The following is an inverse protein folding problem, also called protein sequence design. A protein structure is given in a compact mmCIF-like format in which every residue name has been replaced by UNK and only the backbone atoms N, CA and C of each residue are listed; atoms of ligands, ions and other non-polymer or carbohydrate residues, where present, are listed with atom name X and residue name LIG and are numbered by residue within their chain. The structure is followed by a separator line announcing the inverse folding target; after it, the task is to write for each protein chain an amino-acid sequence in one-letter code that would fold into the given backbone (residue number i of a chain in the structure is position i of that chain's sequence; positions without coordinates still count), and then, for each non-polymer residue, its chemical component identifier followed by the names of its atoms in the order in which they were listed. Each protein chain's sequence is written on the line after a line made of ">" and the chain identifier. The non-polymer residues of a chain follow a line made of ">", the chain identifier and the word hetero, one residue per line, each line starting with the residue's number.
data_IF_546444805828
#
_entry.id   IF_546444805828
#
_cell.length_a   1.000
_cell.length_b   1.000
_cell.length_c   1.000
_cell.angle_alpha   90.00
_cell.angle_beta   90.00
_cell.angle_gamma   90.00
#
_symmetry.space_group_name_H-M   'P 1'
#
loop_
_entity.id
_entity.type
_entity.pdbx_description
1 polymer ?
#
# COMPACT_ATOMS: atom_id res chain seq x y z
N UNK A 1 15.97 -10.73 11.98
CA UNK A 1 15.09 -10.25 13.11
C UNK A 1 15.43 -10.89 14.95
N UNK A 2 15.81 -12.36 14.29
CA UNK A 2 16.36 -13.42 15.09
C UNK A 2 17.50 -13.68 15.72
N UNK A 3 18.65 -12.94 14.95
CA UNK A 3 19.84 -12.82 15.05
C UNK A 3 20.16 -11.79 16.46
N UNK A 4 19.24 -10.46 16.42
CA UNK A 4 19.47 -9.20 16.85
C UNK A 4 19.07 -9.80 18.61
N UNK A 5 17.44 -10.27 18.71
CA UNK A 5 17.41 -10.72 19.80
C UNK A 5 18.06 -11.62 21.04
N UNK A 6 18.75 -12.37 19.84
CA UNK A 6 20.19 -13.51 20.62
C UNK A 6 21.13 -12.62 21.50
N UNK A 7 21.88 -11.44 19.97
CA UNK A 7 22.63 -10.43 20.68
C UNK A 7 22.15 -10.05 22.09
N UNK A 8 21.07 -9.39 22.18
CA UNK A 8 20.73 -8.48 23.24
C UNK A 8 20.29 -9.05 24.27
N UNK A 9 20.02 -10.53 24.39
CA UNK A 9 19.52 -11.23 25.14
C UNK A 9 21.13 -11.51 26.06
N UNK A 10 21.56 -11.85 24.94
CA UNK A 10 23.21 -12.73 25.47
C UNK A 10 23.96 -12.42 26.73
N UNK A 11 24.10 -10.85 26.83
CA UNK A 11 24.29 -10.04 28.56
C UNK A 11 23.58 -10.54 29.81
N UNK A 12 22.26 -10.14 30.09
CA UNK A 12 21.46 -10.92 30.67
C UNK A 12 21.15 -12.01 30.92
N UNK A 13 21.59 -12.92 30.22
CA UNK A 13 21.33 -14.64 30.56
C UNK A 13 22.89 -14.98 31.28
N UNK A 14 23.79 -14.20 30.43
CA UNK A 14 25.73 -14.80 30.89
C UNK A 14 25.30 -13.90 32.58
N UNK A 15 25.05 -13.07 32.67
CA UNK A 15 24.71 -11.82 34.04
C UNK A 15 23.98 -13.33 35.02
N UNK A 16 22.67 -13.90 34.46
CA UNK A 16 22.60 -14.52 35.55
C UNK A 16 22.99 -15.92 35.66
N UNK A 17 23.41 -16.62 34.82
CA UNK A 17 24.74 -17.64 34.77
C UNK A 17 25.99 -18.01 35.64
N UNK A 18 26.09 -16.17 35.95
CA UNK A 18 27.70 -15.61 36.86
C UNK A 18 27.30 -15.45 38.00
N UNK A 19 25.79 -14.52 38.23
CA UNK A 19 25.63 -14.40 39.47
C UNK A 19 25.80 -15.97 40.69
N UNK A 20 26.92 -15.98 41.57
CA UNK A 20 27.04 -16.96 42.61
C UNK A 20 26.29 -16.71 43.79
N UNK A 21 25.46 -17.51 44.42
CA UNK A 21 24.64 -17.63 45.55
C UNK A 21 24.71 -16.80 46.40
N UNK A 22 26.23 -17.01 47.07
CA UNK A 22 26.97 -15.95 47.67
C UNK A 22 26.53 -14.45 47.64
N UNK A 23 26.34 -13.90 46.16
CA UNK A 23 25.66 -12.15 46.48
C UNK A 23 24.46 -11.87 46.95
N UNK A 24 23.75 -12.70 47.53
CA UNK A 24 22.49 -13.02 48.23
C UNK A 24 23.08 -13.02 49.80
N UNK A 25 24.28 -12.91 50.14
CA UNK A 25 24.65 -12.83 51.47
C UNK A 25 25.85 -11.69 51.37
N UNK A 26 26.27 -11.70 50.69
CA UNK A 26 27.35 -10.52 50.73
C UNK A 26 27.05 -9.66 49.51
N UNK A 27 26.58 -7.98 49.66
CA UNK A 27 26.78 -7.45 48.53
C UNK A 27 27.84 -6.53 47.66
N UNK A 28 29.03 -7.25 48.27
CA UNK A 28 30.09 -6.93 47.67
C UNK A 28 30.81 -7.73 46.89
N UNK A 29 30.43 -8.88 45.95
CA UNK A 29 30.80 -9.73 45.38
C UNK A 29 29.97 -9.06 43.78
N UNK A 30 30.86 -8.39 42.92
CA UNK A 30 30.42 -7.37 41.58
C UNK A 30 30.67 -8.83 40.55
N UNK A 31 29.67 -9.46 40.03
CA UNK A 31 30.40 -10.60 39.10
C UNK A 31 30.32 -9.49 37.58
N UNK A 32 31.96 -9.61 37.42
CA UNK A 32 32.35 -8.79 36.76
C UNK A 32 32.63 -9.27 35.28
N UNK A 33 31.28 -9.30 34.64
CA UNK A 33 31.09 -9.31 33.19
C UNK A 33 30.95 -8.10 32.65
N UNK A 34 31.13 -8.48 31.05
CA UNK A 34 31.86 -7.50 30.05
C UNK A 34 31.37 -5.99 30.66
N UNK A 35 32.14 -5.34 30.53
CA UNK A 35 32.10 -4.16 31.16
C UNK A 35 30.65 -2.92 30.43
N UNK A 36 29.58 -2.22 30.88
CA UNK A 36 28.68 -1.86 30.15
C UNK A 36 29.06 -0.82 28.85
N UNK A 37 30.12 -0.53 29.26
CA UNK A 37 30.06 0.68 28.65
C UNK A 37 31.09 0.69 26.77
N UNK A 38 31.69 -0.99 27.23
CA UNK A 38 32.08 -1.47 26.01
C UNK A 38 31.24 -2.49 25.19
N UNK A 39 30.63 -3.49 25.64
CA UNK A 39 29.17 -3.98 25.14
C UNK A 39 27.98 -3.41 24.42
N UNK A 40 27.71 -2.25 24.90
CA UNK A 40 26.33 -1.59 24.54
C UNK A 40 26.99 -0.58 22.73
N UNK A 41 27.93 -0.48 22.78
CA UNK A 41 28.44 0.18 21.79
C UNK A 41 28.78 -0.91 20.56
N UNK A 42 29.47 -1.50 20.96
CA UNK A 42 29.38 -2.87 19.95
C UNK A 42 28.07 -3.64 19.84
N UNK A 43 27.30 -3.92 20.65
CA UNK A 43 26.22 -4.47 19.88
C UNK A 43 25.07 -3.13 19.09
N UNK A 44 25.38 -1.89 19.43
CA UNK A 44 25.01 -0.92 18.56
C UNK A 44 25.57 -1.09 16.83
N UNK A 45 26.86 -1.17 17.04
CA UNK A 45 27.39 -1.09 15.90
C UNK A 45 27.20 -2.31 15.07
N UNK A 46 26.77 -3.00 15.45
CA UNK A 46 26.80 -4.44 15.18
C UNK A 46 25.43 -4.78 14.21
N UNK A 47 24.72 -4.41 15.44
CA UNK A 47 22.64 -4.16 14.69
C UNK A 47 22.96 -3.11 13.35
N UNK A 48 23.36 -1.87 13.44
CA UNK A 48 23.85 -1.13 12.49
C UNK A 48 24.08 -1.35 11.57
N UNK A 49 25.18 -2.31 11.45
CA UNK A 49 26.08 -3.03 10.13
C UNK A 49 24.98 -3.86 9.86
N UNK A 50 24.30 -5.17 10.22
CA UNK A 50 23.47 -5.34 9.82
C UNK A 50 21.88 -5.60 9.32
N UNK A 51 21.65 -4.05 9.63
CA UNK A 51 20.49 -3.37 9.07
C UNK A 51 21.11 -2.98 7.92
N UNK A 52 21.97 -2.37 8.07
CA UNK A 52 22.77 -1.92 6.52
C UNK A 52 23.02 -2.77 4.92
N UNK A 53 23.36 -3.95 5.87
CA UNK A 53 23.57 -5.26 5.08
C UNK A 53 22.28 -5.50 4.17
N UNK A 54 21.22 -5.89 5.15
CA UNK A 54 19.96 -6.28 4.82
C UNK A 54 18.82 -5.21 3.89
N UNK A 55 19.18 -3.61 4.29
CA UNK A 55 18.85 -2.77 3.04
C UNK A 55 19.41 -2.03 2.31
N UNK A 56 20.63 -3.00 2.17
CA UNK A 56 21.35 -2.28 0.73
C UNK A 56 22.36 -0.76 0.76
N UNK A 57 22.37 -0.58 2.23
CA UNK A 57 22.71 1.03 2.83
C UNK A 57 21.71 1.90 2.27
N UNK A 58 20.49 1.85 1.75
CA UNK A 58 19.77 3.04 0.85
C UNK A 58 19.92 4.09 2.44
N UNK A 59 19.86 5.14 1.46
CA UNK A 59 19.65 6.81 1.96
C UNK A 59 18.67 6.80 2.89
N UNK A 60 17.92 6.74 2.86
CA UNK A 60 16.56 6.27 4.48
C UNK A 60 16.79 5.57 4.95
N UNK A 61 17.80 4.64 5.11
CA UNK A 61 18.32 4.23 6.68
C UNK A 61 18.87 4.61 7.25
N UNK A 62 19.83 5.46 7.04
CA UNK A 62 21.08 6.97 7.17
C UNK A 62 20.29 8.01 7.41
N UNK A 63 18.87 8.55 7.03
CA UNK A 63 18.11 9.02 7.15
C UNK A 63 17.23 8.73 8.82
N UNK A 64 16.72 7.58 8.82
CA UNK A 64 15.77 7.34 9.90
C UNK A 64 16.78 7.05 11.56
N UNK A 65 17.94 6.75 11.02
CA UNK A 65 18.98 6.29 11.58
C UNK A 65 19.58 7.31 12.58
N UNK A 66 19.75 8.74 11.84
CA UNK A 66 20.38 9.97 12.42
C UNK A 66 18.61 10.82 12.68
N UNK A 67 17.91 10.56 12.16
CA UNK A 67 16.47 11.01 13.24
C UNK A 67 16.15 10.68 14.38
N UNK A 68 16.42 9.19 14.88
CA UNK A 68 16.65 8.41 16.07
C UNK A 68 17.60 9.18 17.07
N UNK A 69 18.66 8.90 16.37
CA UNK A 69 19.92 10.03 17.49
C UNK A 69 19.60 11.19 17.82
N UNK A 70 18.70 11.94 16.39
CA UNK A 70 18.38 13.65 16.50
C UNK A 70 17.04 13.17 17.73
N UNK A 71 15.95 12.86 17.68
CA UNK A 71 15.18 12.30 18.91
C UNK A 71 15.47 12.04 20.30
N UNK A 72 16.62 10.86 19.86
CA UNK A 72 17.21 10.72 21.44
C UNK A 72 17.54 11.38 22.38
N UNK A 73 18.60 12.65 21.44
CA UNK A 73 19.20 14.07 22.15
C UNK A 73 18.18 14.78 22.66
N UNK A 74 17.18 15.07 21.70
CA UNK A 74 16.15 15.83 21.93
C UNK A 74 15.16 15.51 23.14
N UNK A 75 15.17 14.17 23.20
CA UNK A 75 14.53 13.85 24.58
C UNK A 75 14.76 13.54 25.62
N UNK A 76 16.68 13.49 25.69
CA UNK A 76 17.46 13.65 27.16
C UNK A 76 17.92 14.86 27.10
N UNK A 77 17.78 15.95 26.41
CA UNK A 77 17.95 17.71 26.58
C UNK A 77 16.46 17.62 27.40
N UNK A 78 15.45 17.34 27.01
CA UNK A 78 13.78 17.73 27.56
C UNK A 78 13.70 17.49 28.98
N UNK A 79 14.52 15.84 29.39
CA UNK A 79 14.25 15.28 30.59
C UNK A 79 15.28 15.88 31.37
N UNK A 80 16.58 16.34 30.85
CA UNK A 80 17.32 17.42 31.66
C UNK A 80 17.00 18.34 32.21
N UNK A 81 16.38 18.97 31.38
CA UNK A 81 16.01 20.66 31.00
C UNK A 81 14.77 20.34 32.23
N UNK A 82 13.45 19.49 32.43
CA UNK A 82 12.69 18.96 33.42
C UNK A 82 13.35 18.42 34.56
N UNK A 83 14.01 17.70 34.80
CA UNK A 83 14.43 17.81 36.07
C UNK A 83 15.37 19.05 36.81
N UNK A 84 15.89 19.75 35.69
CA UNK A 84 16.56 20.61 36.39
C UNK A 84 15.27 22.04 36.69
N UNK A 85 14.66 22.58 36.17
CA UNK A 85 13.35 23.01 36.54
C UNK A 85 12.35 22.56 37.80
N UNK A 86 12.57 20.96 37.75
CA UNK A 86 11.99 20.72 38.61
C UNK A 86 13.07 20.94 40.27
N UNK A 87 14.10 20.87 40.28
CA UNK A 87 15.29 21.19 41.37
C UNK A 87 15.33 21.98 41.62
N UNK A 88 14.49 23.54 40.80
CA UNK A 88 14.37 25.01 41.27
C UNK A 88 12.91 25.12 41.92
N UNK A 89 11.96 24.61 41.81
CA UNK A 89 10.58 24.53 42.38
C UNK A 89 10.85 24.33 43.95
N UNK A 90 10.02 25.09 44.53
CA UNK A 90 9.92 24.69 46.36
C UNK A 90 8.82 24.72 46.26
N UNK A 91 8.49 23.00 46.36
CA UNK A 91 7.14 22.67 46.60
C UNK A 91 7.02 22.72 48.10
N UNK A 92 6.13 23.25 48.60
CA UNK A 92 5.43 23.74 50.05
C UNK A 92 4.78 22.13 50.82
N UNK A 93 4.14 21.37 49.95
CA UNK A 93 3.24 20.40 50.73
C UNK A 93 4.51 19.22 50.54
N UNK A 94 4.50 18.67 51.89
CA UNK A 94 5.44 17.30 52.28
C UNK A 94 5.47 16.18 51.22
N UNK A 95 3.94 15.82 50.96
CA UNK A 95 4.24 14.48 50.03
C UNK A 95 4.70 14.95 48.47
N UNK A 96 4.63 15.97 48.24
CA UNK A 96 5.07 16.12 46.44
C UNK A 96 6.63 16.36 46.82
N UNK A 97 7.36 17.20 48.19
CA UNK A 97 8.37 17.56 48.09
C UNK A 97 9.57 16.33 48.26
N UNK A 98 8.78 14.97 48.92
CA UNK A 98 9.20 13.45 49.29
C UNK A 98 9.40 13.06 47.52
N UNK A 99 8.14 13.39 47.29
CA UNK A 99 8.20 12.65 45.80
C UNK A 99 9.07 13.40 44.40
N UNK A 100 9.34 14.66 44.91
CA UNK A 100 10.28 14.94 43.84
C UNK A 100 11.62 14.61 44.11
N UNK A 101 11.66 14.89 45.08
CA UNK A 101 13.56 14.76 46.33
C UNK A 101 13.85 13.15 45.80
N UNK A 102 12.88 12.19 45.69
CA UNK A 102 13.17 10.92 45.35
C UNK A 102 13.33 10.86 43.90
N UNK A 103 12.90 11.20 42.85
CA UNK A 103 13.06 11.52 41.27
C UNK A 103 14.46 12.32 41.51
N UNK A 104 14.85 13.02 42.42
CA UNK A 104 16.49 13.87 41.82
C UNK A 104 17.25 13.22 42.57
N UNK A 105 16.70 12.26 43.34
CA UNK A 105 18.43 11.66 43.82
C UNK A 105 18.74 10.69 42.96
N UNK A 106 18.19 9.96 41.89
CA UNK A 106 18.16 8.86 40.75
C UNK A 106 18.19 9.44 39.40
N UNK A 107 18.61 10.26 39.22
CA UNK A 107 18.41 11.39 38.06
C UNK A 107 18.49 10.18 36.31
N UNK A 108 19.77 9.43 36.90
CA UNK A 108 19.86 8.03 35.42
C UNK A 108 18.57 7.25 35.75
N UNK A 109 18.04 6.55 36.76
CA UNK A 109 17.31 5.98 36.59
C UNK A 109 15.67 6.81 36.36
N UNK A 110 15.60 7.67 36.92
CA UNK A 110 14.32 8.60 36.18
C UNK A 110 14.35 8.83 34.95
N UNK A 111 15.76 9.27 34.62
CA UNK A 111 15.18 9.66 32.91
C UNK A 111 15.33 8.24 31.90
N UNK A 112 15.67 7.03 32.46
CA UNK A 112 15.62 6.06 31.86
C UNK A 112 13.92 5.54 31.69
N UNK A 113 13.46 5.86 32.87
CA UNK A 113 11.98 5.22 33.05
C UNK A 113 11.18 6.31 32.30
N UNK A 114 11.38 7.77 32.42
CA UNK A 114 10.44 8.65 31.67
C UNK A 114 10.53 8.66 29.82
N UNK A 115 12.31 8.26 29.77
CA UNK A 115 12.48 7.68 27.96
C UNK A 115 11.47 6.44 27.94
N UNK A 116 11.57 5.42 28.67
CA UNK A 116 10.27 4.38 28.10
C UNK A 116 9.31 4.97 28.02
N UNK A 117 8.29 5.53 29.28
CA UNK A 117 7.30 5.91 29.01
C UNK A 117 6.87 6.92 27.55
N UNK A 118 7.96 7.79 27.22
CA UNK A 118 7.50 8.53 26.40
C UNK A 118 7.75 7.50 25.10
N UNK A 119 8.73 7.01 24.68
CA UNK A 119 8.46 6.35 23.88
C UNK A 119 7.36 5.18 23.77
N UNK A 120 6.92 4.57 24.51
CA UNK A 120 5.43 4.64 24.60
C UNK A 120 4.27 5.10 24.02
N UNK A 121 4.13 5.73 24.70
CA UNK A 121 3.12 7.30 24.15
C UNK A 121 3.58 7.18 22.60
N UNK A 122 4.64 7.67 22.37
CA UNK A 122 4.56 8.43 21.09
C UNK A 122 4.23 6.96 20.27
N UNK A 123 4.37 5.52 20.45
CA UNK A 123 4.01 4.64 19.55
C UNK A 123 2.82 4.90 19.40
N UNK A 124 1.78 4.94 20.53
CA UNK A 124 1.00 5.21 20.65
C UNK A 124 0.16 6.03 19.52
N UNK A 125 1.04 7.53 19.81
CA UNK A 125 0.17 8.63 18.97
C UNK A 125 0.71 8.38 17.54
N UNK A 126 1.78 7.79 17.25
CA UNK A 126 1.96 7.66 15.87
C UNK A 126 1.12 6.24 15.04
N UNK A 127 0.84 5.38 15.99
CA UNK A 127 0.08 4.55 15.24
C UNK A 127 -1.37 4.99 15.17
N UNK A 128 -2.05 6.09 16.35
CA UNK A 128 -3.36 6.93 15.86
C UNK A 128 -3.21 7.71 14.83
N UNK A 129 -2.14 8.12 14.48
CA UNK A 129 -1.58 9.16 13.52
C UNK A 129 -1.84 8.74 12.29
N UNK A 130 -1.15 7.72 11.91
CA UNK A 130 -0.77 6.89 10.73
C UNK A 130 -2.01 6.38 10.25
N UNK A 131 -2.99 5.41 11.41
CA UNK A 131 -4.15 5.66 11.21
C UNK A 131 -5.22 6.60 10.77
N UNK A 132 -5.04 7.93 11.56
CA UNK A 132 -6.12 8.95 10.38
C UNK A 132 -5.59 9.04 9.20
N UNK A 133 -4.35 9.30 8.93
CA UNK A 133 -3.75 9.79 7.49
C UNK A 133 -3.74 8.51 6.75
N UNK A 134 -4.29 7.36 6.47
CA UNK A 134 -3.85 6.70 6.15
C UNK A 134 -5.75 6.08 5.66
N UNK A 135 -6.41 6.60 6.22
CA UNK A 135 -7.95 6.28 6.08
C UNK A 135 -8.64 7.49 5.34
N UNK A 136 -7.76 8.94 5.43
CA UNK A 136 -7.70 10.37 4.95
C UNK A 136 -7.23 9.85 3.61
N UNK A 137 -6.44 9.74 3.87
CA UNK A 137 -5.65 9.75 2.19
C UNK A 137 -6.34 8.34 1.46
N UNK A 138 -7.00 7.20 1.90
CA UNK A 138 -7.55 6.53 1.47
C UNK A 138 -9.21 7.24 0.56
N UNK A 139 -9.60 7.80 1.52
CA UNK A 139 -10.74 8.42 1.19
C UNK A 139 -10.60 9.27 0.41
N UNK A 140 -9.38 9.86 0.01
CA UNK A 140 -9.32 10.73 -0.52
C UNK A 140 -8.74 10.63 -2.30
N UNK A 141 -8.26 9.13 -2.45
CA UNK A 141 -8.05 8.67 -3.51
C UNK A 141 -9.36 8.57 -4.28
N UNK A 142 -10.88 8.01 -3.50
CA UNK A 142 -11.94 7.60 -4.06
C UNK A 142 -12.93 9.04 -4.67
N UNK A 143 -13.26 9.44 -5.82
CA UNK A 143 -13.65 10.37 -6.54
C UNK A 143 -15.04 10.55 -5.73
N UNK A 144 -15.60 11.90 -5.83
CA UNK A 144 -17.13 12.35 -4.62
C UNK A 144 -18.17 11.61 -5.87
N UNK A 145 -17.90 10.84 -6.86
CA UNK A 145 -18.53 10.68 -7.80
C UNK A 145 -18.23 8.73 -8.01
N UNK A 146 -17.39 8.44 -7.40
CA UNK A 146 -17.22 6.66 -7.24
C UNK A 146 -18.60 6.29 -7.60
N UNK A 147 -18.99 5.46 -7.83
CA UNK A 147 -20.24 4.17 -7.92
C UNK A 147 -19.75 3.28 -6.66
N UNK A 148 -20.93 2.86 -6.17
CA UNK A 148 -21.35 2.26 -4.71
C UNK A 148 -21.87 0.81 -5.06
N UNK A 149 -22.12 0.84 -6.14
CA UNK A 149 -22.02 -0.78 -6.07
C UNK A 149 -21.55 -0.78 -7.40
N UNK A 150 -21.22 -2.44 -7.78
CA UNK A 150 -20.79 -3.01 -9.32
C UNK A 150 -21.17 -4.77 -9.17
N UNK A 151 -22.15 -4.69 -10.57
CA UNK A 151 -22.90 -5.48 -10.84
C UNK A 151 -22.33 -6.50 -11.88
N UNK A 152 -21.63 -7.84 -11.79
CA UNK A 152 -20.65 -8.54 -12.58
C UNK A 152 -21.79 -9.34 -12.98
N UNK A 153 -21.11 -10.26 -14.36
CA UNK A 153 -22.14 -11.48 -14.93
C UNK A 153 -23.64 -11.43 -14.73
N UNK A 154 -23.91 -10.34 -15.47
CA UNK A 154 -25.21 -10.31 -16.03
C UNK A 154 -25.87 -10.64 -16.80
N UNK A 155 -26.82 -11.82 -16.93
CA UNK A 155 -27.12 -12.50 -18.34
C UNK A 155 -27.96 -11.39 -19.25
N UNK A 156 -27.87 -11.46 -20.58
CA UNK A 156 -27.99 -10.55 -21.28
C UNK A 156 -30.12 -10.37 -20.89
N UNK A 157 -30.83 -11.60 -20.48
CA UNK A 157 -31.98 -11.60 -20.24
C UNK A 157 -32.40 -11.12 -18.88
N UNK A 158 -31.65 -10.89 -18.41
CA UNK A 158 -31.47 -10.30 -16.55
C UNK A 158 -31.31 -8.59 -16.87
N UNK A 159 -30.71 -8.11 -18.18
CA UNK A 159 -30.89 -6.88 -17.83
C UNK A 159 -32.05 -6.25 -17.76
N UNK A 160 -33.13 -6.31 -18.53
CA UNK A 160 -33.98 -5.70 -18.27
C UNK A 160 -34.90 -5.65 -17.20
N UNK A 161 -35.14 -6.65 -16.29
CA UNK A 161 -35.39 -6.88 -14.70
C UNK A 161 -34.84 -6.01 -14.16
N UNK A 162 -33.87 -6.33 -14.18
CA UNK A 162 -32.57 -5.42 -13.59
C UNK A 162 -32.57 -3.75 -13.48
N UNK A 163 -32.92 -3.42 -14.51
CA UNK A 163 -32.96 -1.96 -14.89
C UNK A 163 -34.29 -1.82 -14.14
N UNK A 164 -35.41 -2.35 -14.07
CA UNK A 164 -36.24 -1.48 -13.68
C UNK A 164 -36.59 -1.52 -11.84
N UNK A 165 -35.57 -3.14 -11.54
CA UNK A 165 -35.31 -2.96 -10.23
C UNK A 165 -34.64 -1.65 -9.47
N UNK A 166 -33.78 -1.56 -10.10
CA UNK A 166 -32.57 -0.61 -9.94
C UNK A 166 -33.42 1.11 -10.16
N UNK A 167 -34.40 1.39 -11.14
CA UNK A 167 -35.30 2.27 -11.10
C UNK A 167 -36.20 2.69 -9.83
N UNK A 168 -36.80 1.55 -9.60
CA UNK A 168 -37.83 1.45 -8.30
C UNK A 168 -37.04 1.68 -6.88
N UNK A 169 -36.08 1.42 -7.18
CA UNK A 169 -35.29 1.70 -6.02
C UNK A 169 -34.26 3.06 -6.03
N UNK A 170 -34.43 3.93 -7.01
CA UNK A 170 -33.85 5.00 -7.45
C UNK A 170 -32.27 4.89 -7.49
N UNK A 171 -31.87 3.81 -7.84
CA UNK A 171 -30.59 3.63 -7.98
C UNK A 171 -30.09 4.42 -9.92
N UNK A 172 -29.06 5.07 -9.80
CA UNK A 172 -29.38 5.04 -11.01
C UNK A 172 -27.28 4.40 -11.93
N UNK A 173 -27.84 3.29 -12.53
CA UNK A 173 -26.93 2.82 -12.98
C UNK A 173 -26.35 3.69 -13.95
N UNK A 174 -24.55 3.44 -14.24
CA UNK A 174 -23.67 3.75 -15.15
C UNK A 174 -24.15 2.78 -15.90
N UNK A 175 -24.15 3.42 -17.60
CA UNK A 175 -24.35 2.13 -18.45
C UNK A 175 -23.55 0.56 -18.43
N UNK A 176 -24.36 0.04 -18.39
CA UNK A 176 -24.61 -1.41 -19.13
C UNK A 176 -23.77 -2.02 -20.01
N UNK A 177 -21.69 -2.76 -19.77
CA UNK A 177 -21.42 -2.70 -21.02
C UNK A 177 -20.40 -4.45 -21.11
N UNK A 178 -21.33 -4.79 -22.07
CA UNK A 178 -20.76 -6.00 -22.96
C UNK A 178 -19.92 -6.33 -22.31
N UNK A 179 -19.23 -7.39 -22.03
CA UNK A 179 -17.74 -8.02 -21.67
C UNK A 179 -17.78 -9.28 -21.95
N UNK A 180 -16.32 -9.42 -23.49
CA UNK A 180 -16.21 -10.62 -24.05
C UNK A 180 -14.78 -10.74 -23.50
N UNK A 181 -14.45 -12.36 -22.87
CA UNK A 181 -13.36 -12.48 -22.88
C UNK A 181 -12.35 -13.22 -23.98
N UNK A 182 -11.31 -12.79 -24.23
CA UNK A 182 -10.46 -13.19 -25.16
C UNK A 182 -9.12 -13.03 -24.91
N UNK A 183 -8.41 -13.97 -25.64
CA UNK A 183 -6.73 -14.23 -25.22
C UNK A 183 -5.80 -13.25 -26.68
N UNK A 184 -4.95 -12.81 -26.38
CA UNK A 184 -4.68 -11.99 -27.37
C UNK A 184 -3.28 -13.20 -27.96
N UNK A 185 -3.19 -13.61 -28.75
CA UNK A 185 -2.25 -15.29 -29.40
C UNK A 185 -1.39 -14.46 -30.23
N UNK A 186 -1.19 -13.12 -31.20
CA UNK A 186 -0.78 -12.78 -32.04
C UNK A 186 -0.66 -11.07 -31.90
N UNK A 187 0.47 -10.29 -32.35
CA UNK A 187 0.65 -8.82 -32.82
C UNK A 187 1.59 -8.98 -33.89
N UNK A 188 0.91 -8.40 -34.92
CA UNK A 188 1.62 -8.09 -36.53
C UNK A 188 2.06 -9.44 -36.95
N UNK A 189 0.72 -10.44 -36.84
CA UNK A 189 1.40 -12.20 -37.24
C UNK A 189 2.64 -12.98 -36.64
N UNK A 190 2.68 -12.15 -35.42
CA UNK A 190 3.86 -12.77 -34.40
C UNK A 190 3.28 -13.22 -33.40
N UNK A 191 3.78 -14.58 -33.55
CA UNK A 191 2.89 -15.53 -32.23
C UNK A 191 3.07 -14.61 -30.60
N UNK A 192 2.32 -14.39 -29.89
CA UNK A 192 2.48 -13.87 -28.47
C UNK A 192 3.20 -14.71 -27.22
N UNK A 193 3.03 -15.88 -27.68
CA UNK A 193 3.53 -17.36 -26.90
C UNK A 193 5.44 -16.87 -26.82
N UNK A 194 5.65 -17.15 -25.04
CA UNK A 194 7.03 -16.89 -24.82
C UNK A 194 7.53 -15.78 -24.50
N UNK A 195 6.33 -14.16 -24.60
CA UNK A 195 6.61 -13.23 -23.84
C UNK A 195 6.08 -13.49 -22.56
N UNK A 196 6.94 -12.46 -21.70
CA UNK A 196 6.61 -12.64 -20.08
C UNK A 196 5.84 -11.78 -19.67
N UNK A 197 5.14 -10.71 -20.23
CA UNK A 197 3.66 -9.98 -20.08
C UNK A 197 2.52 -11.07 -19.34
N UNK A 198 2.29 -10.21 -18.08
CA UNK A 198 1.32 -11.22 -17.58
C UNK A 198 0.12 -11.01 -18.39
N UNK A 199 -0.50 -9.82 -19.32
CA UNK A 199 -1.32 -9.90 -19.84
C UNK A 199 -1.68 -10.56 -21.06
N UNK A 200 -1.03 -11.41 -21.43
CA UNK A 200 -0.76 -12.54 -22.68
C UNK A 200 -0.95 -13.44 -21.93
N UNK A 201 -0.97 -13.82 -20.74
CA UNK A 201 -0.93 -15.17 -19.62
C UNK A 201 -2.44 -15.83 -19.81
N UNK A 202 -3.06 -14.44 -19.70
CA UNK A 202 -4.63 -14.34 -19.31
C UNK A 202 -5.17 -13.83 -20.13
N UNK A 203 -7.12 -14.04 -20.31
CA UNK A 203 -8.02 -13.85 -20.91
C UNK A 203 -7.74 -12.57 -20.87
N UNK A 204 -8.19 -11.68 -21.97
CA UNK A 204 -7.94 -9.75 -21.70
C UNK A 204 -9.84 -9.21 -21.47
N UNK A 205 -10.56 -8.72 -20.64
CA UNK A 205 -11.50 -7.91 -21.07
C UNK A 205 -11.43 -7.29 -22.05
N UNK A 206 -12.47 -7.56 -22.88
CA UNK A 206 -12.93 -6.33 -23.90
C UNK A 206 -14.53 -5.97 -24.10
N UNK A 207 -14.89 -5.06 -24.80
CA UNK A 207 -16.12 -4.31 -24.90
C UNK A 207 -16.05 -3.63 -25.94
N UNK A 208 -17.53 -3.43 -26.53
CA UNK A 208 -17.94 -2.51 -27.96
C UNK A 208 -18.31 -1.87 -27.48
N UNK A 209 -18.44 -0.41 -27.38
CA UNK A 209 -19.34 1.06 -27.51
C UNK A 209 -19.24 1.68 -28.56
N UNK A 210 -20.02 2.87 -29.11
CA UNK A 210 -20.10 3.77 -29.69
C UNK A 210 -19.27 5.31 -29.38
N UNK A 211 -19.69 5.43 -28.01
CA UNK A 211 -19.80 6.52 -27.29
C UNK A 211 -18.18 6.16 -27.15
N UNK A 212 -17.70 7.66 -26.56
CA UNK A 212 -16.13 7.08 -25.92
C UNK A 212 -16.59 7.67 -24.43
N UNK A 213 -16.02 6.79 -23.70
CA UNK A 213 -16.14 7.01 -21.85
C UNK A 213 -14.80 8.34 -21.76
N UNK A 214 -15.91 9.45 -21.31
CA UNK A 214 -15.52 10.78 -20.80
C UNK A 214 -14.42 10.51 -19.82
N UNK A 215 -14.24 9.60 -18.76
CA UNK A 215 -12.96 9.40 -18.10
C UNK A 215 -11.50 8.80 -19.06
N UNK A 216 -11.82 8.13 -20.25
CA UNK A 216 -10.30 8.02 -20.86
C UNK A 216 -10.18 8.70 -22.08
N UNK A 217 -9.22 9.61 -21.91
CA UNK A 217 -9.08 10.34 -22.88
C UNK A 217 -7.99 9.51 -23.72
N UNK A 218 -8.04 10.03 -25.05
CA UNK A 218 -7.49 9.66 -26.03
C UNK A 218 -5.88 10.37 -26.33
N UNK A 219 -5.04 9.85 -26.51
CA UNK A 219 -3.31 10.10 -26.29
C UNK A 219 -3.24 10.32 -27.78
N UNK A 220 -3.54 9.28 -28.45
CA UNK A 220 -3.10 9.30 -29.94
C UNK A 220 -4.14 8.68 -31.11
N UNK A 221 -4.70 8.45 -32.18
CA UNK A 221 -5.27 8.34 -33.25
C UNK A 221 -6.90 8.81 -33.43
N UNK A 222 -7.81 7.83 -33.54
CA UNK A 222 -8.54 8.66 -34.18
C UNK A 222 -10.07 7.58 -33.46
N UNK A 223 -11.06 7.91 -32.60
CA UNK A 223 -12.46 7.62 -32.06
C UNK A 223 -13.45 8.04 -33.06
N UNK A 224 -14.50 7.15 -33.12
CA UNK A 224 -14.63 5.78 -32.66
C UNK A 224 -13.76 4.90 -34.06
N UNK A 225 -13.49 3.51 -33.32
CA UNK A 225 -13.22 3.06 -34.34
C UNK A 225 -13.80 2.63 -34.88
N UNK A 226 -13.15 2.25 -36.85
CA UNK A 226 -14.59 1.55 -37.25
C UNK A 226 -14.02 -0.45 -37.47
N UNK A 227 -15.08 -0.42 -37.92
CA UNK A 227 -14.92 -1.96 -38.51
C UNK A 227 -13.44 -2.84 -38.48
N UNK A 228 -13.53 -3.60 -37.82
CA UNK A 228 -11.89 -4.18 -38.04
C UNK A 228 -11.04 -3.38 -37.04
N UNK A 229 -11.35 -2.30 -36.56
CA UNK A 229 -10.46 -1.66 -36.12
C UNK A 229 -10.72 -1.82 -34.35
N UNK A 230 -9.56 -1.15 -33.41
CA UNK A 230 -10.25 -1.20 -31.86
C UNK A 230 -8.78 -0.10 -31.58
N UNK A 231 -9.56 0.12 -30.35
CA UNK A 231 -8.94 1.33 -29.09
C UNK A 231 -8.17 0.40 -28.09
N UNK A 232 -7.08 0.87 -28.06
CA UNK A 232 -6.48 -0.06 -26.92
C UNK A 232 -5.78 0.80 -25.91
N UNK A 233 -5.39 0.54 -24.80
CA UNK A 233 -4.69 1.02 -23.81
C UNK A 233 -3.37 1.25 -23.99
N UNK A 234 -3.25 2.88 -23.45
CA UNK A 234 -1.70 3.32 -23.38
C UNK A 234 -0.79 2.32 -22.65
N UNK A 235 -0.95 2.18 -21.67
CA UNK A 235 -0.25 1.12 -21.00
C UNK A 235 0.29 -0.31 -21.52
N UNK A 236 -0.81 -0.78 -21.67
CA UNK A 236 -0.46 -2.08 -22.54
C UNK A 236 0.02 -1.69 -23.89
N UNK A 237 -0.27 -1.38 -24.66
CA UNK A 237 0.24 -0.65 -26.36
C UNK A 237 2.03 -0.54 -25.53
N UNK A 238 2.14 0.01 -24.68
CA UNK A 238 3.72 0.44 -24.30
C UNK A 238 4.44 -0.50 -23.82
N UNK A 239 4.10 -1.42 -22.94
CA UNK A 239 4.32 -3.10 -22.61
C UNK A 239 4.76 -3.96 -23.68
N UNK A 240 3.70 -3.90 -24.79
CA UNK A 240 3.66 -4.94 -25.60
C UNK A 240 4.30 -4.76 -26.72
N UNK A 241 5.10 -3.39 -26.88
CA UNK A 241 4.94 -2.57 -27.76
C UNK A 241 4.76 -2.64 -29.00
N UNK A 242 3.24 -2.01 -28.89
CA UNK A 242 2.03 -1.91 -30.25
C UNK A 242 2.19 -0.43 -30.33
N UNK A 243 2.39 -0.12 -31.54
CA UNK A 243 1.87 1.12 -32.14
C UNK A 243 0.45 1.24 -32.54
N UNK A 244 0.01 2.79 -32.63
CA UNK A 244 -0.62 3.08 -33.50
C UNK A 244 -0.46 2.02 -35.39
N UNK A 245 -2.09 1.32 -35.75
CA UNK A 245 -1.65 1.00 -37.12
C UNK A 245 -1.22 -0.51 -37.10
N UNK A 246 -0.56 -1.10 -36.15
CA UNK A 246 -0.43 -2.43 -35.38
C UNK A 246 -1.59 -3.51 -35.55
N UNK A 247 -1.86 -4.48 -36.06
CA UNK A 247 -2.86 -5.49 -36.50
C UNK A 247 -2.52 -6.31 -34.86
N UNK A 248 -3.49 -6.58 -34.27
CA UNK A 248 -4.09 -7.61 -33.14
C UNK A 248 -4.91 -8.54 -33.08
N UNK A 249 -4.15 -9.89 -32.67
CA UNK A 249 -4.89 -11.10 -33.26
C UNK A 249 -5.53 -11.91 -32.05
N UNK A 250 -6.87 -11.87 -32.30
CA UNK A 250 -7.52 -12.45 -30.61
C UNK A 250 -8.12 -13.81 -30.82
N UNK A 251 -8.16 -14.58 -29.74
CA UNK A 251 -8.88 -15.88 -29.58
C UNK A 251 -9.69 -15.83 -28.64
N UNK A 252 -11.09 -15.76 -29.21
CA UNK A 252 -12.10 -15.85 -28.28
C UNK A 252 -12.25 -17.63 -28.32
N UNK A 253 -13.23 -17.80 -27.50
CA UNK A 253 -13.92 -19.28 -27.41
C UNK A 253 -13.65 -20.19 -28.38
N UNK A 254 -14.10 -20.01 -29.99
CA UNK A 254 -13.62 -20.80 -30.41
C UNK A 254 -13.75 -20.15 -32.19
N UNK A 255 -13.50 -18.97 -31.90
CA UNK A 255 -12.90 -18.03 -33.06
C UNK A 255 -12.17 -17.28 -32.73
N UNK A 256 -11.23 -17.02 -34.00
CA UNK A 256 -10.08 -15.97 -34.50
C UNK A 256 -10.54 -14.55 -35.03
N UNK A 257 -10.29 -13.71 -34.40
CA UNK A 257 -10.42 -12.47 -35.20
C UNK A 257 -9.32 -11.31 -34.71
N UNK A 258 -9.39 -10.59 -36.02
CA UNK A 258 -7.85 -9.61 -36.03
C UNK A 258 -8.73 -8.42 -36.55
N UNK A 259 -8.28 -7.45 -35.44
CA UNK A 259 -8.15 -5.64 -35.56
C UNK A 259 -6.92 -4.91 -35.66
N UNK A 260 -7.18 -3.81 -36.44
CA UNK A 260 -6.28 -2.99 -36.49
C UNK A 260 -6.32 -1.54 -34.88
N UNK A 261 -5.09 -1.69 -34.60
CA UNK A 261 -5.23 -0.40 -33.13
C UNK A 261 -5.19 1.12 -34.07
N UNK A 262 -6.29 1.77 -33.78
CA UNK A 262 -6.21 2.73 -34.54
C UNK A 262 -6.61 4.05 -33.74
N UNK A 263 -6.75 3.74 -32.20
CA UNK A 263 -6.45 4.61 -31.11
C UNK A 263 -6.02 3.77 -30.23
N UNK A 264 -5.06 5.13 -29.47
CA UNK A 264 -4.78 4.86 -28.04
C UNK A 264 -5.39 5.46 -26.63
N UNK A 265 -5.65 5.10 -25.90
CA UNK A 265 -6.25 5.65 -24.53
C UNK A 265 -5.78 5.84 -23.36
N UNK A 266 -5.39 6.60 -22.68
CA UNK A 266 -5.37 6.76 -20.88
C UNK A 266 -6.38 6.09 -20.39
N UNK A 267 -5.86 5.04 -19.24
CA UNK A 267 -6.91 4.31 -18.71
C UNK A 267 -6.55 4.55 -17.19
N UNK A 268 -7.40 5.47 -16.85
CA UNK A 268 -7.28 5.46 -14.94
C UNK A 268 -7.57 3.71 -14.46
N UNK A 269 -7.11 2.60 -14.14
CA UNK A 269 -6.88 1.22 -13.53
C UNK A 269 -8.08 2.14 -11.75
N UNK A 270 -7.43 3.17 -11.02
CA UNK A 270 -7.71 3.47 -10.18
C UNK A 270 -9.21 4.01 -9.97
N UNK A 271 -9.45 4.58 -10.76
CA UNK A 271 -10.98 5.44 -11.06
C UNK A 271 -12.08 4.46 -10.31
N UNK A 272 -12.10 3.83 -10.30
CA UNK A 272 -13.24 2.51 -9.77
C UNK A 272 -14.57 2.62 -10.77
N UNK A 273 -14.08 2.34 -11.95
CA UNK A 273 -15.25 2.69 -13.05
C UNK A 273 -15.01 1.21 -13.57
N UNK A 274 -15.82 0.79 -14.71
CA UNK A 274 -15.69 -0.55 -15.51
C UNK A 274 -14.65 -0.11 -16.76
N UNK A 275 -13.15 -0.30 -16.21
CA UNK A 275 -12.41 -0.27 -17.35
C UNK A 275 -11.64 -1.44 -18.29
N UNK A 276 -11.99 -1.52 -19.44
CA UNK A 276 -11.66 -2.36 -20.28
C UNK A 276 -9.91 -2.26 -21.24
N UNK A 277 -9.35 -3.26 -21.74
CA UNK A 277 -8.30 -3.13 -22.32
C UNK A 277 -8.25 -2.36 -23.92
N UNK A 278 -9.42 -3.50 -24.44
CA UNK A 278 -9.30 -2.97 -25.76
C UNK A 278 -11.01 -2.74 -25.76
N UNK A 279 -11.83 -1.87 -26.82
CA UNK A 279 -13.05 -0.70 -27.19
C UNK A 279 -13.26 -1.24 -28.57
N UNK A 280 -13.81 -1.85 -28.82
CA UNK A 280 -14.64 -2.27 -30.73
C UNK A 280 -15.66 -1.28 -31.01
N UNK A 281 -15.99 -1.23 -32.34
CA UNK A 281 -16.93 -0.86 -32.50
C UNK A 281 -18.29 -1.39 -32.04
N UNK A 282 -19.85 -1.07 -32.08
CA UNK A 282 -21.08 -2.05 -31.79
C UNK A 282 -20.73 -2.85 -33.21
N UNK A 283 -21.30 -4.07 -33.40
CA UNK A 283 -21.02 -5.37 -34.42
C UNK A 283 -19.99 -6.17 -34.65
N UNK A 284 -18.75 -5.53 -34.11
CA UNK A 284 -17.58 -6.32 -34.48
C UNK A 284 -17.62 -7.60 -33.46
N UNK A 285 -18.24 -7.60 -32.60
CA UNK A 285 -17.65 -8.88 -31.82
C UNK A 285 -19.39 -9.73 -31.79
N UNK A 286 -19.72 -9.79 -32.19
CA UNK A 286 -21.22 -9.95 -32.76
C UNK A 286 -21.09 -11.83 -32.38
N UNK A 287 -20.17 -12.13 -33.49
CA UNK A 287 -19.92 -13.77 -33.54
C UNK A 287 -19.95 -14.35 -32.45
N UNK A 288 -18.98 -13.51 -31.00
CA UNK A 288 -18.81 -13.63 -29.52
C UNK A 288 -19.81 -13.52 -28.84
N UNK A 289 -20.88 -12.87 -28.88
CA UNK A 289 -21.40 -12.06 -28.00
C UNK A 289 -22.64 -13.59 -26.96
N UNK A 290 -22.28 -14.67 -27.70
CA UNK A 290 -23.04 -15.77 -26.19
C UNK A 290 -22.23 -15.95 -25.16
N UNK A 291 -20.97 -15.76 -24.96
CA UNK A 291 -19.85 -15.70 -24.29
C UNK A 291 -19.77 -14.29 -23.51
N UNK A 292 -20.51 -13.57 -23.72
CA UNK A 292 -20.52 -12.01 -22.66
C UNK A 292 -21.17 -12.15 -21.83
N UNK A 293 -20.26 -11.56 -20.47
CA UNK A 293 -21.96 -11.32 -19.56
C UNK A 293 -21.75 -10.05 -19.22
N UNK A 294 -22.38 -9.13 -19.78
CA UNK A 294 -22.50 -7.41 -19.12
C UNK A 294 -21.83 -7.43 -17.63
N UNK A 295 -21.30 -6.43 -17.23
CA UNK A 295 -20.89 -5.69 -16.50
C UNK A 295 -21.71 -3.56 -16.38
N UNK A 296 -22.16 -3.73 -15.15
CA UNK A 296 -22.07 -2.17 -15.00
C UNK A 296 -22.07 -1.61 -13.28
N UNK A 297 -21.63 -0.57 -13.58
CA UNK A 297 -21.26 0.09 -12.01
C UNK A 297 -22.51 1.09 -11.60
N UNK A 298 -23.04 1.14 -10.52
CA UNK A 298 -24.28 1.87 -10.45
C UNK A 298 -23.68 2.79 -8.80
N UNK A 299 -24.40 4.05 -9.03
CA UNK A 299 -24.68 4.93 -7.47
C UNK A 299 -25.78 5.02 -7.19
N UNK A 300 -26.29 4.67 -5.82
CA UNK A 300 -27.68 5.00 -5.23
C UNK A 300 -27.84 6.91 -5.01
N UNK A 301 -28.94 7.13 -5.41
CA UNK A 301 -28.66 8.31 -5.03
C UNK A 301 -29.27 8.66 -3.64
N UNK A 302 -28.21 9.45 -3.15
CA UNK A 302 -28.36 9.49 -1.49
C UNK A 302 -29.51 10.03 -1.20
N UNK A 303 -30.36 9.34 -0.62
CA UNK A 303 -31.45 9.75 -0.19
C UNK A 303 -30.40 10.55 1.31
N UNK A 304 -31.41 11.84 1.54
CA UNK A 304 -31.05 13.02 2.22
C UNK A 304 -31.10 12.05 4.28
#
# INVERSE_FOLDING_TARGET
>A
MTVISLLVGLRPYRLLLATQPLRVLRNDVVANVWPLKFYLPIVSVVVVLLLAGLMGGSMLLWAVLAGAVVLALLCGVLGWMLLNVLRRMTLKSLPLRLAVSRLLRQPWSTLSQLSAFSLSFMLLALLLVLRGDLLDRWQQQLPPESPNYFLINIATEQVTPLKAFLAEHQIVPESFYPVVRARLTAINDKPTEGNGDEALNRELNLTWQNARPDHNPIVAGNWPPKADEVSMEEGLAKRLNVALGDTVTFMGDTQEFRAKVTSLRKVDWESLRPNFYFIFPEGALDGNRRAGLPVSAGRMATAC
#
